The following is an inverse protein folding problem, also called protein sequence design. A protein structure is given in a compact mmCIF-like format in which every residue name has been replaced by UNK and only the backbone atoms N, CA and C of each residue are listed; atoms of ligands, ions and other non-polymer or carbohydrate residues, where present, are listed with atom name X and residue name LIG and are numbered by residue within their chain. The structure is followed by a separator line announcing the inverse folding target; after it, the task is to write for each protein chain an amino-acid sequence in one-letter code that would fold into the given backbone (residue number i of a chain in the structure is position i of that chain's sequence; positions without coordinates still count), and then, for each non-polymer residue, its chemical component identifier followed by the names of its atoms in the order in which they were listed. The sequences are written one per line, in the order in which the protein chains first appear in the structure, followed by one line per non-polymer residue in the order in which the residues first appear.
data_IF_779456806357
#
_entry.id   IF_779456806357
#
_cell.length_a   1.000
_cell.length_b   1.000
_cell.length_c   1.000
_cell.angle_alpha   90.00
_cell.angle_beta   90.00
_cell.angle_gamma   90.00
#
_symmetry.space_group_name_H-M   'P 1'
#
loop_
_entity.id
_entity.type
_entity.pdbx_description
1 polymer ?
#
# COMPACT_ATOMS: atom_id res chain seq x y z
N UNK A 1 -46.49 -44.03 16.04
CA UNK A 1 -46.81 -42.16 16.29
C UNK A 1 -45.09 -41.98 17.14
N UNK A 2 -44.24 -41.37 16.62
CA UNK A 2 -43.70 -40.52 17.54
C UNK A 2 -43.02 -39.42 16.10
N UNK A 3 -42.64 -37.70 17.06
CA UNK A 3 -42.90 -36.45 16.33
C UNK A 3 -41.71 -36.01 15.79
N UNK A 4 -41.89 -34.87 14.29
CA UNK A 4 -41.10 -33.64 14.52
C UNK A 4 -40.02 -33.77 13.47
N UNK A 5 -40.46 -33.36 12.38
CA UNK A 5 -38.97 -32.98 11.21
C UNK A 5 -39.63 -31.24 11.63
N UNK A 6 -38.07 -30.43 12.18
CA UNK A 6 -37.99 -29.06 12.38
C UNK A 6 -36.68 -28.72 11.48
N UNK A 7 -37.13 -27.78 10.44
CA UNK A 7 -36.38 -27.57 9.52
C UNK A 7 -35.48 -26.57 10.56
N UNK A 8 -34.12 -26.54 10.10
CA UNK A 8 -33.49 -24.99 10.84
C UNK A 8 -33.32 -23.84 10.02
N UNK A 9 -34.04 -22.98 10.61
CA UNK A 9 -34.49 -21.41 9.92
C UNK A 9 -33.62 -20.98 9.72
N UNK A 10 -33.56 -20.18 8.24
CA UNK A 10 -32.48 -19.76 7.90
C UNK A 10 -32.74 -18.17 8.30
N UNK A 11 -31.20 -17.75 9.30
CA UNK A 11 -31.34 -16.16 9.70
C UNK A 11 -30.62 -15.25 8.69
N UNK A 12 -32.32 -14.74 7.70
CA UNK A 12 -31.83 -13.96 7.00
C UNK A 12 -31.66 -12.49 7.44
N UNK A 13 -29.95 -11.78 6.92
CA UNK A 13 -29.76 -10.85 7.03
C UNK A 13 -30.01 -9.38 6.59
N UNK A 14 -31.04 -9.16 6.63
CA UNK A 14 -31.64 -7.85 6.31
C UNK A 14 -30.72 -7.04 6.87
N UNK A 15 -29.92 -6.33 5.76
CA UNK A 15 -29.04 -5.11 6.10
C UNK A 15 -30.00 -3.72 5.44
N UNK A 16 -31.00 -3.25 6.09
CA UNK A 16 -31.68 -2.09 5.68
C UNK A 16 -30.67 -1.04 5.76
N UNK A 17 -31.10 -0.17 4.27
CA UNK A 17 -30.65 1.30 3.89
C UNK A 17 -31.09 2.33 4.69
N UNK A 18 -30.21 2.72 5.81
CA UNK A 18 -30.48 3.72 6.39
C UNK A 18 -30.11 5.08 5.29
N UNK A 19 -31.34 5.48 4.67
CA UNK A 19 -31.83 6.78 4.26
C UNK A 19 -31.66 7.89 4.91
N UNK A 20 -31.01 9.01 5.26
CA UNK A 20 -31.18 9.94 6.14
C UNK A 20 -31.86 10.93 4.87
N UNK A 21 -33.20 11.09 5.59
CA UNK A 21 -33.65 12.51 5.03
C UNK A 21 -33.23 13.74 5.63
N UNK A 22 -32.63 14.47 5.07
CA UNK A 22 -32.59 15.83 5.16
C UNK A 22 -33.22 16.75 4.72
N UNK A 23 -34.21 16.97 5.23
CA UNK A 23 -35.84 17.70 4.96
C UNK A 23 -35.25 19.53 4.70
N UNK A 24 -35.11 19.80 3.98
CA UNK A 24 -35.24 21.83 3.48
C UNK A 24 -36.73 22.06 3.29
N UNK A 25 -36.95 23.31 4.21
CA UNK A 25 -38.23 23.15 3.80
C UNK A 25 -38.34 24.17 2.39
N UNK A 26 -40.07 23.96 2.28
CA UNK A 26 -39.70 24.61 1.25
C UNK A 26 -40.44 26.48 1.06
N UNK A 27 -39.63 27.30 0.35
CA UNK A 27 -40.00 28.57 0.17
C UNK A 27 -40.11 28.70 -1.43
N UNK A 28 -41.44 28.94 -1.76
CA UNK A 28 -42.10 29.39 -2.89
C UNK A 28 -41.49 30.62 -3.01
N UNK A 29 -41.13 30.66 -4.28
CA UNK A 29 -41.02 32.21 -5.13
C UNK A 29 -40.57 32.12 -6.66
N UNK A 30 -41.95 32.03 -7.13
CA UNK A 30 -42.21 32.73 -8.83
C UNK A 30 -41.17 33.53 -9.28
N UNK A 31 -40.28 32.90 -9.47
CA UNK A 31 -39.18 33.81 -10.89
C UNK A 31 -38.67 32.45 -11.75
N UNK A 32 -39.46 32.16 -12.33
CA UNK A 32 -39.10 31.06 -13.92
C UNK A 32 -38.74 32.13 -14.90
N UNK A 33 -37.39 32.18 -14.37
CA UNK A 33 -36.73 32.63 -15.69
C UNK A 33 -36.14 31.25 -16.37
N UNK A 34 -36.78 31.30 -17.44
CA UNK A 34 -36.75 30.50 -18.48
C UNK A 34 -35.30 30.26 -19.26
N UNK A 35 -34.78 29.80 -18.14
CA UNK A 35 -32.74 29.52 -18.78
C UNK A 35 -33.09 28.53 -19.88
N UNK A 36 -33.16 28.83 -20.81
CA UNK A 36 -33.15 28.18 -22.57
C UNK A 36 -31.33 27.56 -21.83
N UNK A 37 -31.72 26.21 -21.75
CA UNK A 37 -30.86 25.54 -22.06
C UNK A 37 -29.27 25.38 -22.95
N UNK A 38 -28.93 26.37 -21.61
CA UNK A 38 -27.31 26.79 -22.67
C UNK A 38 -26.46 25.53 -22.86
N UNK A 39 -26.52 24.97 -24.18
CA UNK A 39 -25.86 23.90 -24.82
C UNK A 39 -24.29 23.91 -24.63
N UNK A 40 -24.20 23.58 -23.59
CA UNK A 40 -22.45 23.50 -23.06
C UNK A 40 -22.06 22.93 -24.14
N UNK A 41 -20.86 23.59 -24.98
CA UNK A 41 -20.14 23.13 -26.45
C UNK A 41 -19.57 21.56 -25.66
N UNK A 42 -20.12 20.15 -26.22
CA UNK A 42 -19.78 18.96 -25.58
C UNK A 42 -18.46 18.83 -26.11
N UNK A 43 -17.66 19.62 -26.55
CA UNK A 43 -16.07 19.57 -27.28
C UNK A 43 -15.66 20.47 -26.26
N UNK A 44 -16.62 21.46 -25.40
CA UNK A 44 -15.79 22.01 -24.03
C UNK A 44 -15.60 21.04 -23.09
N UNK A 45 -16.47 20.38 -22.63
CA UNK A 45 -16.67 18.64 -21.74
C UNK A 45 -15.58 18.04 -21.70
N UNK A 46 -16.03 17.47 -23.16
CA UNK A 46 -14.54 16.68 -23.32
C UNK A 46 -12.84 17.15 -23.52
N UNK A 47 -12.58 17.99 -23.17
CA UNK A 47 -11.36 18.60 -23.25
C UNK A 47 -11.34 18.56 -21.85
N UNK A 48 -12.14 19.16 -21.04
CA UNK A 48 -11.64 19.36 -19.65
C UNK A 48 -11.49 17.90 -19.08
N UNK A 49 -12.68 16.92 -19.57
CA UNK A 49 -12.27 15.33 -18.80
C UNK A 49 -10.95 14.64 -19.26
N UNK A 50 -10.25 14.82 -20.63
CA UNK A 50 -9.33 14.92 -20.58
C UNK A 50 -7.86 15.42 -20.13
N UNK A 51 -8.37 17.05 -19.90
CA UNK A 51 -7.28 17.32 -19.30
C UNK A 51 -7.28 17.11 -17.83
N UNK A 52 -8.13 16.73 -16.71
CA UNK A 52 -8.48 15.90 -15.92
C UNK A 52 -7.98 14.77 -15.60
N UNK A 53 -8.12 13.84 -16.41
CA UNK A 53 -7.24 12.39 -17.07
C UNK A 53 -5.68 12.38 -16.68
N UNK A 54 -5.53 13.85 -17.84
CA UNK A 54 -4.04 13.87 -18.11
C UNK A 54 -3.80 13.97 -16.76
N UNK A 55 -3.86 15.32 -15.76
CA UNK A 55 -3.44 16.06 -14.43
C UNK A 55 -3.42 15.09 -13.90
N UNK A 56 -4.20 14.12 -13.43
CA UNK A 56 -4.38 12.88 -12.64
C UNK A 56 -3.41 11.64 -13.09
N UNK A 57 -2.96 11.45 -14.75
CA UNK A 57 -2.08 10.32 -14.64
C UNK A 57 -0.73 10.94 -14.47
N UNK A 58 -0.44 12.26 -14.84
CA UNK A 58 0.80 12.72 -14.68
C UNK A 58 1.28 12.72 -13.49
N UNK A 59 0.00 13.35 -12.26
CA UNK A 59 -0.11 13.02 -10.61
C UNK A 59 0.74 11.72 -10.35
N UNK A 60 -0.28 10.37 -11.14
CA UNK A 60 -0.12 9.27 -10.61
C UNK A 60 1.67 8.86 -11.01
N UNK A 61 2.09 8.90 -12.37
CA UNK A 61 3.31 8.68 -12.78
C UNK A 61 4.36 9.35 -11.90
N UNK A 62 4.15 10.64 -10.69
CA UNK A 62 5.14 11.20 -9.94
C UNK A 62 5.32 10.45 -8.77
N UNK A 63 4.11 10.42 -8.63
CA UNK A 63 3.97 9.58 -7.37
C UNK A 63 4.91 8.89 -6.79
N UNK A 64 5.56 7.96 -7.05
CA UNK A 64 6.36 6.57 -7.10
C UNK A 64 8.16 7.78 -6.45
N UNK A 65 8.22 8.73 -7.71
CA UNK A 65 9.46 9.47 -7.55
C UNK A 65 9.32 10.60 -6.44
N UNK A 66 8.23 10.73 -6.02
CA UNK A 66 8.04 11.58 -4.83
C UNK A 66 7.71 11.30 -3.26
N UNK A 67 7.23 10.24 -3.56
CA UNK A 67 7.42 9.41 -2.15
C UNK A 67 8.81 8.50 -2.17
N UNK A 68 9.64 8.51 -2.44
CA UNK A 68 10.84 7.92 -2.99
C UNK A 68 11.70 9.44 -2.19
N UNK A 69 11.92 10.40 -2.86
CA UNK A 69 12.27 11.89 -2.30
C UNK A 69 12.11 11.89 -0.89
N UNK A 70 10.80 11.40 -0.18
CA UNK A 70 10.41 11.87 0.91
C UNK A 70 10.72 11.15 1.92
N UNK A 71 10.98 9.55 1.14
CA UNK A 71 11.77 8.49 2.33
C UNK A 71 12.89 8.81 2.10
N UNK A 72 13.93 9.66 1.54
CA UNK A 72 15.20 9.38 1.17
C UNK A 72 15.67 11.27 2.02
N UNK A 73 14.78 11.84 2.21
CA UNK A 73 14.80 13.37 3.46
C UNK A 73 14.59 12.68 4.41
N UNK A 74 13.74 12.14 4.59
CA UNK A 74 13.43 10.91 6.44
C UNK A 74 14.53 10.20 7.10
N UNK A 75 15.38 9.73 5.92
CA UNK A 75 16.71 8.84 6.05
C UNK A 75 18.02 10.32 6.58
N UNK A 76 17.83 11.21 5.82
CA UNK A 76 18.79 12.34 5.97
C UNK A 76 18.58 12.77 7.04
N UNK A 77 17.73 13.20 7.30
CA UNK A 77 16.83 13.81 9.07
C UNK A 77 17.30 12.79 10.16
N UNK A 78 17.16 11.98 9.40
CA UNK A 78 17.45 10.62 10.70
C UNK A 78 19.14 10.45 11.24
N UNK A 79 19.73 10.66 10.18
CA UNK A 79 21.31 10.65 9.91
C UNK A 79 22.14 11.75 10.12
N UNK A 80 21.52 13.22 10.30
CA UNK A 80 21.60 14.38 10.86
C UNK A 80 21.05 14.56 12.15
N UNK A 81 20.31 13.90 12.61
CA UNK A 81 19.59 13.88 14.33
C UNK A 81 20.40 13.28 15.23
N UNK A 82 21.23 11.86 14.63
CA UNK A 82 22.13 10.78 15.03
C UNK A 82 23.46 11.33 15.16
N UNK A 83 24.18 12.73 14.27
CA UNK A 83 25.21 12.94 14.48
C UNK A 83 25.18 14.21 15.34
N UNK A 84 23.95 15.07 15.59
CA UNK A 84 23.97 15.95 16.35
C UNK A 84 23.86 15.85 17.40
N UNK A 85 23.92 14.50 18.07
CA UNK A 85 23.01 13.44 19.00
C UNK A 85 24.65 13.00 19.69
N UNK A 86 25.36 12.69 18.66
CA UNK A 86 26.91 12.25 18.90
C UNK A 86 27.67 13.29 18.84
N UNK A 87 27.59 14.35 18.48
CA UNK A 87 28.30 15.33 18.34
C UNK A 87 28.19 16.16 19.97
N UNK A 88 27.03 16.08 20.39
CA UNK A 88 26.45 16.44 21.75
C UNK A 88 27.14 15.35 23.01
N UNK A 89 27.18 14.60 22.81
CA UNK A 89 27.80 13.44 23.56
C UNK A 89 29.45 13.72 23.39
N UNK A 90 29.76 13.68 22.31
CA UNK A 90 31.46 13.94 22.41
C UNK A 90 31.70 15.57 22.92
N UNK A 91 30.39 16.52 22.81
CA UNK A 91 31.72 17.66 23.30
C UNK A 91 30.98 18.17 25.01
N UNK A 92 30.27 17.15 25.42
CA UNK A 92 30.01 17.34 27.25
C UNK A 92 31.53 16.52 27.86
N UNK A 93 32.67 16.13 26.77
CA UNK A 93 34.03 15.64 27.70
C UNK A 93 34.54 17.31 27.76
N UNK A 94 34.25 18.00 28.30
CA UNK A 94 35.17 19.12 29.26
C UNK A 94 36.44 18.59 29.72
N UNK A 95 37.64 18.89 28.56
CA UNK A 95 38.88 18.42 28.87
C UNK A 95 39.20 19.75 29.61
N UNK A 96 39.88 19.19 31.28
CA UNK A 96 40.28 19.99 32.02
C UNK A 96 41.06 20.97 31.37
N UNK A 97 41.60 21.86 31.63
CA UNK A 97 42.50 22.51 31.18
C UNK A 97 44.17 22.29 32.21
N UNK A 98 44.53 21.48 31.70
CA UNK A 98 45.93 21.64 32.47
C UNK A 98 47.21 22.76 31.77
N UNK A 99 47.14 23.60 32.66
CA UNK A 99 47.98 24.42 32.92
C UNK A 99 49.55 23.73 33.30
N UNK A 100 50.23 23.39 32.21
CA UNK A 100 51.94 23.54 32.86
C UNK A 100 52.20 24.56 31.60
N UNK A 101 53.41 25.20 32.27
CA UNK A 101 53.95 26.11 31.30
C UNK A 101 55.83 25.44 31.27
N UNK A 102 56.02 25.24 30.06
CA UNK A 102 57.71 25.16 30.23
C UNK A 102 58.34 25.38 29.13
N UNK A 103 59.14 26.75 28.85
CA UNK A 103 60.00 27.20 27.89
C UNK A 103 61.05 26.10 27.48
N UNK A 104 61.51 25.94 26.38
CA UNK A 104 62.58 26.01 25.83
C UNK A 104 63.20 26.77 24.44
N UNK A 105 64.43 27.31 25.09
CA UNK A 105 64.25 28.75 23.63
C UNK A 105 65.75 27.94 23.12
N UNK A 106 65.96 28.48 22.13
CA UNK A 106 67.44 28.72 21.20
C UNK A 106 67.19 27.87 19.14
N UNK A 107 66.68 28.97 18.49
CA UNK A 107 67.92 30.49 18.30
C UNK A 107 69.14 29.76 17.50
N UNK A 108 68.47 29.23 15.93
CA UNK A 108 69.32 30.02 14.90
C UNK A 108 68.66 30.31 13.07
N UNK A 109 69.48 31.23 12.83
CA UNK A 109 68.73 32.08 11.71
C UNK A 109 69.64 31.58 10.59
N UNK A 110 69.63 32.40 9.25
CA UNK A 110 69.07 32.79 8.16
C UNK A 110 69.60 32.30 6.74
N UNK A 111 68.97 32.09 5.58
CA UNK A 111 69.49 32.14 4.66
C UNK A 111 68.02 32.95 3.41
N UNK A 112 68.78 34.08 3.31
CA UNK A 112 67.91 35.09 1.76
C UNK A 112 68.59 34.64 0.83
N UNK A 113 67.80 34.33 -0.19
CA UNK A 113 68.21 33.76 -2.03
C UNK A 113 66.37 34.05 -2.45
N UNK A 114 66.05 35.36 -2.92
CA UNK A 114 64.54 35.11 -3.99
C UNK A 114 65.58 35.11 -5.11
N UNK A 115 64.25 35.15 -6.42
CA UNK A 115 62.50 34.97 -6.70
C UNK A 115 62.52 34.34 -7.55
N UNK A 116 61.61 33.92 -8.53
CA UNK A 116 60.73 34.06 -9.73
C UNK A 116 59.56 33.11 -9.64
N UNK A 117 58.22 34.02 -9.82
CA UNK A 117 56.79 33.48 -10.30
C UNK A 117 56.90 32.88 -11.86
N UNK A 118 55.68 32.75 -12.37
CA UNK A 118 55.15 31.99 -11.50
C UNK A 118 54.18 30.55 -12.95
N UNK A 119 53.32 29.54 -12.72
CA UNK A 119 52.42 29.42 -13.01
C UNK A 119 52.34 27.53 -13.17
N UNK A 120 50.49 27.32 -13.02
CA UNK A 120 49.66 26.42 -13.23
C UNK A 120 49.69 25.05 -12.46
N UNK A 121 49.23 25.30 -11.24
CA UNK A 121 48.10 24.39 -10.26
C UNK A 121 47.02 24.40 -10.25
N UNK A 122 46.47 23.75 -11.64
CA UNK A 122 44.51 23.93 -11.32
C UNK A 122 44.40 22.86 -10.61
N UNK A 123 44.22 23.19 -9.00
CA UNK A 123 43.19 22.35 -7.98
C UNK A 123 42.10 22.98 -8.07
N UNK A 124 41.54 22.44 -8.25
CA UNK A 124 39.67 22.84 -8.56
C UNK A 124 39.30 22.77 -7.17
N UNK A 125 38.71 23.97 -6.55
CA UNK A 125 37.98 23.54 -5.21
C UNK A 125 37.12 22.49 -5.02
N UNK A 126 37.02 21.49 -4.14
CA UNK A 126 36.11 20.61 -3.96
C UNK A 126 35.33 21.48 -2.99
N UNK A 127 34.26 21.31 -3.78
CA UNK A 127 32.81 22.55 -3.78
C UNK A 127 32.61 21.62 -2.25
N UNK A 128 33.02 22.20 -0.98
CA UNK A 128 32.26 21.95 0.02
C UNK A 128 30.85 22.65 0.09
N UNK A 129 29.97 21.81 -0.11
CA UNK A 129 28.69 22.13 0.14
C UNK A 129 28.31 22.08 1.90
N UNK A 130 27.96 22.99 2.39
CA UNK A 130 27.90 23.00 4.03
C UNK A 130 26.62 21.71 3.89
N UNK A 131 27.02 20.80 4.41
CA UNK A 131 25.74 19.67 4.70
C UNK A 131 24.64 20.65 5.11
N UNK A 132 23.62 20.11 4.62
CA UNK A 132 21.97 20.74 4.67
C UNK A 132 22.03 20.83 6.55
N UNK A 133 21.53 21.72 7.34
CA UNK A 133 21.13 22.02 8.57
C UNK A 133 19.63 21.26 8.54
N UNK A 134 19.47 20.57 10.35
CA UNK A 134 18.66 19.92 10.69
C UNK A 134 17.02 20.56 10.15
N UNK A 135 17.22 21.81 10.62
CA UNK A 135 16.05 22.94 10.13
C UNK A 135 15.81 22.68 8.86
N UNK A 136 16.82 23.18 7.83
CA UNK A 136 16.65 22.87 6.19
C UNK A 136 16.16 21.79 5.83
N UNK A 137 16.38 20.79 6.72
CA UNK A 137 15.97 19.33 6.25
C UNK A 137 14.43 18.92 7.12
N UNK A 138 13.60 19.76 8.02
CA UNK A 138 12.48 19.41 8.36
C UNK A 138 11.78 20.68 7.52
N UNK A 139 12.44 21.48 7.53
CA UNK A 139 11.52 22.71 6.46
C UNK A 139 11.23 21.89 4.91
N UNK A 140 12.44 21.32 4.08
CA UNK A 140 12.31 20.39 3.25
C UNK A 140 11.72 19.13 3.73
N UNK A 141 11.52 18.64 4.52
CA UNK A 141 10.18 17.55 4.51
C UNK A 141 9.00 17.76 4.80
N UNK A 142 8.73 18.63 5.35
CA UNK A 142 7.57 19.31 5.26
C UNK A 142 6.65 19.42 3.65
N UNK A 143 7.46 20.53 3.16
CA UNK A 143 7.02 20.85 1.64
C UNK A 143 6.94 19.45 0.62
N UNK A 144 8.00 18.51 1.26
CA UNK A 144 7.74 17.16 0.50
C UNK A 144 6.76 16.41 1.04
N UNK A 145 5.83 16.32 1.98
CA UNK A 145 4.72 15.85 2.78
C UNK A 145 3.75 16.66 1.96
N UNK A 146 3.53 17.64 2.15
CA UNK A 146 2.79 18.72 1.42
C UNK A 146 2.41 18.48 -0.25
N UNK A 147 3.84 18.33 -0.54
CA UNK A 147 3.67 17.86 -2.47
C UNK A 147 3.17 16.34 -2.58
N UNK A 148 3.59 15.30 -1.99
CA UNK A 148 2.84 13.82 -1.34
C UNK A 148 1.97 13.60 -1.34
N UNK A 149 1.03 14.37 -0.51
CA UNK A 149 -0.34 14.50 -0.08
C UNK A 149 -1.18 15.04 -0.93
N UNK A 150 -0.42 16.09 -1.93
CA UNK A 150 -1.41 16.88 -3.23
C UNK A 150 -1.41 15.48 -4.51
N UNK A 151 0.00 15.09 -4.73
CA UNK A 151 0.09 14.16 -6.02
C UNK A 151 -0.79 12.86 -5.43
N UNK A 152 -0.64 12.46 -4.19
CA UNK A 152 -1.46 11.20 -3.74
C UNK A 152 -3.35 11.80 -4.35
N UNK A 153 -3.63 12.47 -3.32
CA UNK A 153 -5.03 12.86 -3.74
C UNK A 153 -5.63 13.09 -5.20
N UNK A 154 -4.54 13.64 -6.20
CA UNK A 154 -4.56 14.07 -7.92
C UNK A 154 -4.59 12.69 -8.02
N UNK A 155 -3.74 11.31 -8.18
CA UNK A 155 -3.37 10.10 -8.56
C UNK A 155 -4.78 9.38 -8.18
N UNK A 156 -5.31 9.54 -6.89
CA UNK A 156 -6.68 8.76 -6.58
C UNK A 156 -7.50 9.13 -7.40
N UNK A 157 -7.83 10.11 -8.12
CA UNK A 157 -9.33 10.50 -8.98
C UNK A 157 -8.57 9.74 -10.45
N UNK A 158 -7.70 9.15 -10.86
CA UNK A 158 -7.01 8.54 -11.95
C UNK A 158 -7.96 7.75 -12.76
N UNK A 159 -8.72 6.75 -11.49
CA UNK A 159 -9.51 5.90 -12.08
C UNK A 159 -10.99 6.34 -12.70
N UNK A 160 -11.41 7.63 -11.26
CA UNK A 160 -12.82 8.15 -11.85
C UNK A 160 -12.26 9.18 -12.83
N UNK A 161 -11.38 9.78 -13.24
CA UNK A 161 -11.20 10.64 -14.90
C UNK A 161 -11.34 9.54 -15.29
N UNK A 162 -10.71 8.52 -16.04
CA UNK A 162 -10.66 7.83 -16.85
C UNK A 162 -12.04 7.22 -16.96
N UNK A 163 -13.24 6.84 -16.34
CA UNK A 163 -14.18 6.24 -16.21
C UNK A 163 -15.13 7.29 -17.08
N UNK A 164 -15.06 8.75 -16.41
CA UNK A 164 -15.62 9.49 -16.89
C UNK A 164 -15.65 10.16 -18.53
N UNK A 165 -14.24 10.21 -18.92
CA UNK A 165 -13.65 10.29 -20.19
C UNK A 165 -14.10 9.15 -21.43
N UNK A 166 -14.51 7.79 -20.75
CA UNK A 166 -14.41 6.68 -21.40
C UNK A 166 -16.08 6.57 -21.56
N UNK A 167 -16.79 6.82 -20.59
CA UNK A 167 -18.15 7.48 -20.64
C UNK A 167 -18.57 7.85 -21.49
N UNK A 168 -18.11 9.17 -21.84
CA UNK A 168 -18.38 10.02 -22.87
C UNK A 168 -18.12 9.82 -24.18
N UNK A 169 -17.07 8.98 -24.10
CA UNK A 169 -16.64 8.51 -25.18
C UNK A 169 -17.34 7.22 -26.02
N UNK A 170 -17.94 5.95 -25.40
CA UNK A 170 -18.62 5.34 -25.25
C UNK A 170 -19.94 5.20 -25.46
N UNK A 171 -20.65 6.01 -25.04
CA UNK A 171 -21.73 6.72 -25.12
C UNK A 171 -22.16 7.38 -26.46
N UNK A 172 -21.47 7.34 -27.25
CA UNK A 172 -21.47 7.80 -29.26
C UNK A 172 -22.64 8.61 -29.28
N UNK A 173 -22.40 9.79 -28.44
CA UNK A 173 -23.25 11.18 -28.76
C UNK A 173 -21.79 11.10 -29.59
N UNK A 174 -22.02 11.44 -31.62
CA UNK A 174 -20.96 12.54 -31.85
C UNK A 174 -21.45 13.63 -31.48
N UNK A 175 -20.09 14.37 -30.43
CA UNK A 175 -20.44 15.63 -30.73
C UNK A 175 -19.68 16.26 -32.08
N UNK A 176 -20.70 16.76 -32.44
CA UNK A 176 -20.76 17.13 -34.19
C UNK A 176 -19.51 16.95 -35.13
N UNK A 177 -19.29 16.05 -35.42
CA UNK A 177 -17.69 15.30 -35.99
C UNK A 177 -18.63 14.86 -37.54
N UNK A 178 -19.81 14.99 -37.69
CA UNK A 178 -20.80 13.94 -38.66
C UNK A 178 -21.20 15.21 -39.53
N UNK A 179 -20.78 16.35 -39.63
CA UNK A 179 -21.33 17.80 -40.07
C UNK A 179 -20.25 18.09 -41.01
N UNK A 180 -19.64 17.64 -41.75
CA UNK A 180 -19.01 17.54 -43.10
C UNK A 180 -18.95 16.84 -43.58
N UNK A 181 -19.82 16.08 -44.63
CA UNK A 181 -19.52 15.66 -45.29
C UNK A 181 -18.72 16.24 -46.27
N UNK A 182 -17.16 16.35 -46.42
CA UNK A 182 -16.41 16.97 -47.56
C UNK A 182 -15.34 16.05 -47.51
N UNK A 183 -15.18 15.14 -48.75
CA UNK A 183 -13.87 14.24 -49.16
C UNK A 183 -12.98 14.78 -49.16
N UNK A 184 -11.66 14.33 -48.16
CA UNK A 184 -10.45 14.19 -48.30
C UNK A 184 -9.26 13.89 -47.15
N UNK A 185 -10.00 12.42 -47.02
CA UNK A 185 -9.42 11.55 -46.20
C UNK A 185 -8.66 10.40 -47.01
N UNK A 186 -7.04 11.07 -47.31
CA UNK A 186 -6.16 10.47 -48.34
C UNK A 186 -5.13 9.59 -47.46
N UNK A 187 -5.19 9.68 -46.47
CA UNK A 187 -3.13 9.01 -45.56
C UNK A 187 -3.78 7.70 -44.30
N UNK A 188 -5.08 7.55 -44.01
CA UNK A 188 -5.44 6.22 -43.47
C UNK A 188 -6.43 5.40 -43.69
N UNK A 189 -6.52 4.23 -43.69
CA UNK A 189 -7.74 3.59 -44.14
C UNK A 189 -8.85 3.27 -42.52
N UNK A 190 -9.65 4.35 -42.47
CA UNK A 190 -10.73 4.40 -41.78
C UNK A 190 -11.31 2.72 -41.15
N UNK A 191 -11.01 2.08 -41.65
CA UNK A 191 -11.36 0.42 -40.92
C UNK A 191 -10.06 -0.27 -39.65
N UNK A 192 -8.89 0.28 -40.36
CA UNK A 192 -7.82 0.38 -39.40
C UNK A 192 -7.62 0.95 -37.89
N UNK A 193 -8.02 1.49 -37.67
CA UNK A 193 -8.04 2.56 -36.94
C UNK A 193 -9.02 2.19 -35.69
N UNK A 194 -10.50 1.35 -36.40
CA UNK A 194 -12.05 1.13 -35.80
C UNK A 194 -11.62 -0.27 -34.94
N UNK A 195 -10.56 -0.89 -35.87
CA UNK A 195 -10.08 -1.95 -35.50
C UNK A 195 -8.76 -1.98 -34.19
N UNK A 196 -8.04 -1.07 -34.21
CA UNK A 196 -7.20 -0.83 -33.38
C UNK A 196 -7.87 -0.02 -31.88
N UNK A 197 -8.72 0.40 -32.64
CA UNK A 197 -9.39 1.08 -31.06
C UNK A 197 -9.96 -0.15 -30.31
N UNK A 198 -10.67 -0.95 -31.14
CA UNK A 198 -11.25 -2.58 -30.82
C UNK A 198 -11.00 -3.31 -29.99
N UNK A 199 -9.32 -3.46 -30.96
CA UNK A 199 -8.11 -4.29 -29.78
C UNK A 199 -7.85 -3.62 -28.60
N UNK A 200 -7.57 -2.32 -28.90
CA UNK A 200 -6.99 -1.76 -27.03
C UNK A 200 -8.16 -1.77 -26.15
N UNK A 201 -9.54 -1.49 -26.66
CA UNK A 201 -10.73 -1.90 -25.75
C UNK A 201 -10.44 -2.93 -24.86
N UNK A 202 -10.31 -4.16 -25.97
CA UNK A 202 -10.47 -5.52 -25.74
C UNK A 202 -9.02 -5.83 -24.54
N UNK A 203 -8.23 -5.07 -24.40
CA UNK A 203 -6.61 -5.01 -24.20
C UNK A 203 -7.31 -4.71 -22.70
N UNK A 204 -7.62 -3.80 -22.71
CA UNK A 204 -7.81 -2.52 -21.22
C UNK A 204 -8.78 -2.98 -20.49
N UNK A 205 -9.74 -4.08 -21.01
CA UNK A 205 -10.52 -4.71 -19.95
C UNK A 205 -9.90 -5.78 -19.33
N UNK A 206 -9.44 -6.34 -20.39
CA UNK A 206 -8.46 -7.71 -19.84
C UNK A 206 -7.30 -7.37 -18.26
N UNK A 207 -6.48 -6.25 -18.80
CA UNK A 207 -5.71 -5.95 -17.92
C UNK A 207 -6.68 -5.06 -16.62
N UNK A 208 -7.76 -4.68 -17.10
CA UNK A 208 -8.69 -4.04 -15.70
C UNK A 208 -9.06 -5.16 -14.54
N UNK A 209 -9.49 -6.81 -15.58
CA UNK A 209 -9.95 -7.96 -14.72
C UNK A 209 -8.47 -8.76 -14.35
N UNK A 210 -7.52 -8.64 -14.82
CA UNK A 210 -6.16 -8.77 -13.72
C UNK A 210 -5.65 -7.98 -13.14
N UNK A 211 -5.48 -6.49 -12.99
CA UNK A 211 -5.65 -5.68 -11.57
C UNK A 211 -6.42 -5.99 -10.65
N UNK A 212 -7.74 -6.18 -10.97
CA UNK A 212 -9.09 -6.49 -10.16
C UNK A 212 -8.90 -7.94 -9.30
N UNK A 213 -8.55 -8.95 -10.34
CA UNK A 213 -7.71 -10.25 -9.75
C UNK A 213 -6.55 -9.97 -8.34
N UNK A 214 -5.89 -8.94 -9.12
CA UNK A 214 -4.34 -9.39 -8.46
C UNK A 214 -4.66 -8.63 -7.37
N UNK A 215 -5.45 -7.82 -6.93
CA UNK A 215 -5.68 -6.72 -6.08
C UNK A 215 -6.60 -7.63 -4.83
N UNK A 216 -7.46 -8.43 -5.39
CA UNK A 216 -8.46 -9.12 -4.63
C UNK A 216 -7.08 -10.26 -3.49
N UNK A 217 -6.51 -11.30 -4.55
CA UNK A 217 -5.62 -11.57 -3.86
C UNK A 217 -4.86 -11.15 -2.65
N UNK A 218 -4.13 -9.56 -3.20
CA UNK A 218 -3.32 -9.47 -2.41
C UNK A 218 -4.08 -9.31 -1.04
N UNK A 219 -5.58 -8.13 -0.78
CA UNK A 219 -6.14 -8.10 0.32
C UNK A 219 -6.68 -9.71 0.99
N UNK A 220 -6.21 -10.54 0.39
CA UNK A 220 -6.45 -12.02 1.05
C UNK A 220 -5.31 -11.96 1.92
N UNK A 221 -3.88 -11.99 1.18
CA UNK A 221 -2.93 -12.57 1.80
C UNK A 221 -2.37 -11.33 2.87
N UNK A 222 -2.97 -10.38 3.10
CA UNK A 222 -2.99 -9.05 3.73
C UNK A 222 -3.35 -9.57 5.10
N UNK A 223 -4.61 -9.82 5.02
CA UNK A 223 -5.56 -10.38 6.16
C UNK A 223 -5.31 -11.85 6.93
N UNK A 224 -4.73 -12.62 5.78
CA UNK A 224 -3.96 -13.54 5.87
C UNK A 224 -2.95 -13.47 7.39
N UNK A 225 -2.11 -12.43 6.28
CA UNK A 225 -0.63 -12.11 7.15
C UNK A 225 -1.10 -11.43 8.52
N UNK A 226 -2.29 -10.52 8.79
CA UNK A 226 -2.60 -9.99 9.98
C UNK A 226 -2.93 -11.28 11.10
N UNK A 227 -3.75 -11.77 10.56
CA UNK A 227 -4.04 -12.91 11.16
C UNK A 227 -3.38 -14.21 11.79
N UNK A 228 -2.52 -14.22 11.14
CA UNK A 228 -1.29 -15.61 11.32
C UNK A 228 -0.02 -14.92 12.52
N UNK A 229 -0.10 -13.61 12.29
CA UNK A 229 0.56 -12.54 13.03
C UNK A 229 0.14 -12.86 14.72
N UNK A 230 -1.60 -12.25 14.33
CA UNK A 230 -2.31 -12.44 15.89
C UNK A 230 -2.41 -13.85 16.07
N UNK A 231 -2.08 -15.13 15.41
CA UNK A 231 -2.37 -16.53 15.93
C UNK A 231 -1.34 -16.70 16.69
N UNK A 232 -0.07 -16.68 16.13
CA UNK A 232 1.80 -16.81 16.92
C UNK A 232 2.02 -15.82 18.07
N UNK A 233 1.13 -14.64 17.98
CA UNK A 233 1.55 -13.85 19.30
C UNK A 233 0.61 -14.57 20.49
N UNK A 234 -0.59 -14.91 19.87
CA UNK A 234 -1.47 -15.58 21.18
C UNK A 234 -0.74 -17.14 21.19
N UNK A 235 -0.47 -17.79 20.81
CA UNK A 235 0.15 -18.95 20.68
C UNK A 235 1.52 -18.96 21.48
N UNK A 236 2.36 -17.70 21.44
CA UNK A 236 3.54 -17.44 22.22
C UNK A 236 3.19 -17.54 23.54
N UNK A 237 2.36 -16.12 23.98
CA UNK A 237 1.92 -16.06 25.37
C UNK A 237 0.82 -17.63 26.01
N UNK A 238 0.21 -18.29 25.51
CA UNK A 238 0.25 -19.66 25.58
C UNK A 238 1.37 -20.23 26.53
N UNK A 239 2.25 -20.75 25.19
CA UNK A 239 3.53 -21.07 25.86
C UNK A 239 4.32 -20.81 26.87
N UNK A 240 4.28 -19.41 26.96
CA UNK A 240 4.84 -18.49 28.13
C UNK A 240 4.26 -19.09 29.42
N UNK A 241 2.94 -19.09 29.49
CA UNK A 241 2.38 -19.23 30.51
C UNK A 241 2.87 -20.49 31.09
N UNK A 242 2.55 -21.60 29.80
CA UNK A 242 2.87 -23.27 30.36
C UNK A 242 4.35 -23.89 30.61
N UNK A 243 5.14 -22.52 30.34
CA UNK A 243 6.56 -22.37 30.65
C UNK A 243 6.89 -22.13 32.18
N UNK A 244 5.74 -21.25 32.58
CA UNK A 244 5.73 -20.87 33.97
C UNK A 244 5.41 -21.84 34.65
N UNK A 245 4.75 -22.88 34.11
CA UNK A 245 4.26 -24.16 35.55
C UNK A 245 5.06 -25.43 35.03
N UNK A 246 5.40 -25.71 33.73
CA UNK A 246 6.04 -26.75 33.56
C UNK A 246 7.74 -26.51 33.39
N UNK A 247 8.31 -25.35 33.39
CA UNK A 247 9.53 -25.30 33.58
C UNK A 247 10.49 -26.31 34.08
N UNK A 248 11.83 -26.83 33.90
CA UNK A 248 12.15 -27.60 34.46
C UNK A 248 13.31 -26.96 35.39
N UNK A 249 13.27 -25.79 35.16
CA UNK A 249 14.51 -24.69 35.75
C UNK A 249 13.85 -24.47 37.17
N UNK A 250 12.59 -24.26 37.29
CA UNK A 250 12.15 -24.07 38.59
C UNK A 250 12.73 -25.22 39.84
N UNK A 251 12.90 -24.53 40.98
CA UNK A 251 13.04 -25.66 41.93
C UNK A 251 11.62 -26.11 42.42
N UNK A 252 12.39 -27.43 42.94
CA UNK A 252 11.25 -28.65 43.41
C UNK A 252 10.29 -28.00 44.59
N UNK A 253 10.77 -27.06 44.74
CA UNK A 253 10.28 -26.33 46.20
C UNK A 253 9.51 -25.09 45.60
N UNK A 254 9.78 -24.77 45.13
CA UNK A 254 8.75 -23.65 44.61
C UNK A 254 7.70 -24.47 43.62
N UNK A 255 7.79 -25.31 42.67
CA UNK A 255 6.71 -26.44 42.12
C UNK A 255 6.28 -27.07 43.16
N UNK A 256 6.36 -27.21 44.83
CA UNK A 256 5.29 -27.56 45.80
C UNK A 256 5.11 -26.89 46.83
N UNK A 257 5.33 -25.49 46.54
CA UNK A 257 4.73 -24.43 47.53
C UNK A 257 3.38 -23.80 46.93
N UNK A 258 3.75 -23.49 45.70
CA UNK A 258 2.68 -22.86 44.13
C UNK A 258 1.56 -23.56 44.90
N UNK A 259 0.07 -22.65 45.28
CA UNK A 259 -1.18 -22.73 45.71
C UNK A 259 -1.70 -23.66 44.43
N UNK A 260 -2.32 -24.77 44.70
CA UNK A 260 -2.77 -25.25 43.20
C UNK A 260 -3.67 -24.59 42.40
N UNK A 261 -4.97 -23.86 43.32
CA UNK A 261 -5.45 -23.34 42.43
C UNK A 261 -4.86 -22.24 41.51
N UNK A 262 -3.65 -21.45 41.92
CA UNK A 262 -2.83 -20.23 40.97
C UNK A 262 -2.52 -21.25 39.86
N UNK A 263 -2.09 -22.30 40.27
CA UNK A 263 -1.33 -23.77 39.13
C UNK A 263 -2.81 -23.63 38.11
N UNK A 264 -3.95 -24.14 38.76
CA UNK A 264 -4.77 -24.41 37.69
C UNK A 264 -5.89 -23.58 36.82
N UNK A 265 -5.33 -21.91 37.59
CA UNK A 265 -5.76 -20.78 36.51
C UNK A 265 -4.90 -20.32 35.60
N UNK A 266 -3.62 -20.50 36.05
CA UNK A 266 -2.80 -20.35 34.61
C UNK A 266 -2.70 -21.35 33.97
N UNK A 267 -3.09 -22.47 33.72
CA UNK A 267 -3.28 -23.62 32.82
C UNK A 267 -4.39 -22.93 32.12
N UNK A 268 -5.67 -22.89 32.61
CA UNK A 268 -6.68 -22.00 32.27
C UNK A 268 -6.78 -21.13 31.51
N UNK A 269 -5.86 -20.33 31.99
CA UNK A 269 -5.23 -18.61 31.09
C UNK A 269 -4.51 -19.35 29.78
N UNK A 270 -3.99 -20.41 30.11
CA UNK A 270 -2.71 -20.57 28.68
C UNK A 270 -3.61 -21.20 27.78
N UNK A 271 -4.95 -22.30 27.89
CA UNK A 271 -5.78 -22.46 27.16
C UNK A 271 -6.59 -21.65 26.17
N UNK A 272 -7.21 -20.56 27.31
CA UNK A 272 -7.84 -19.09 26.98
C UNK A 272 -7.16 -18.71 25.72
N UNK A 273 -6.00 -18.28 25.80
CA UNK A 273 -5.07 -17.90 24.68
C UNK A 273 -4.57 -19.05 23.40
N UNK A 274 -4.08 -20.35 23.92
CA UNK A 274 -4.28 -20.87 23.17
C UNK A 274 -5.95 -21.47 21.75
N UNK A 275 -6.84 -21.19 22.18
CA UNK A 275 -8.27 -20.79 21.62
C UNK A 275 -8.26 -19.59 20.90
N UNK A 276 -7.77 -18.48 21.17
CA UNK A 276 -7.78 -17.04 20.54
C UNK A 276 -6.75 -17.73 19.21
N UNK A 277 -5.35 -17.80 20.06
CA UNK A 277 -4.38 -18.32 18.34
C UNK A 277 -5.04 -19.25 17.62
N UNK A 278 -5.96 -20.43 17.88
CA UNK A 278 -6.76 -21.13 17.13
C UNK A 278 -7.60 -20.51 16.28
N UNK A 279 -8.58 -19.64 16.70
CA UNK A 279 -9.34 -18.41 15.95
C UNK A 279 -8.58 -18.32 15.07
N UNK A 280 -7.61 -17.48 15.15
CA UNK A 280 -6.95 -16.57 14.42
C UNK A 280 -6.06 -17.01 13.34
N UNK A 281 -5.88 -18.39 13.62
CA UNK A 281 -5.27 -19.29 12.72
C UNK A 281 -6.39 -19.93 11.21
N UNK A 282 -7.85 -20.34 12.46
CA UNK A 282 -8.76 -20.85 11.22
C UNK A 282 -8.77 -19.49 10.42
N UNK A 283 -8.70 -18.02 10.71
CA UNK A 283 -9.18 -17.08 9.81
C UNK A 283 -8.17 -16.61 8.61
N UNK A 284 -6.69 -17.20 9.15
CA UNK A 284 -5.79 -17.28 7.90
C UNK A 284 -6.15 -18.14 6.87
N UNK A 285 -5.93 -19.42 7.21
CA UNK A 285 -6.53 -20.22 6.15
C UNK A 285 -8.07 -20.02 5.80
N UNK A 286 -8.52 -19.83 6.46
CA UNK A 286 -9.77 -18.76 5.41
C UNK A 286 -9.94 -17.79 4.73
N UNK A 287 -9.52 -16.94 4.44
CA UNK A 287 -9.06 -15.80 3.93
C UNK A 287 -8.10 -16.52 2.55
N UNK A 288 -6.79 -17.31 3.04
CA UNK A 288 -6.22 -18.18 1.90
C UNK A 288 -6.85 -19.04 1.10
N UNK A 289 -7.88 -19.72 1.64
CA UNK A 289 -8.98 -21.27 0.45
C UNK A 289 -9.31 -21.04 -0.47
N UNK A 290 -9.25 -19.37 -0.77
CA UNK A 290 -9.87 -18.95 -2.35
C UNK A 290 -8.47 -19.15 -3.42
N UNK A 291 -7.55 -19.17 -2.62
CA UNK A 291 -6.33 -19.00 -3.73
C UNK A 291 -5.16 -20.12 -3.37
N UNK A 292 -5.72 -21.36 -2.81
CA UNK A 292 -5.01 -22.38 -2.93
C UNK A 292 -3.94 -22.91 -3.73
N UNK A 293 -4.49 -22.78 -4.95
CA UNK A 293 -3.86 -22.72 -6.51
C UNK A 293 -2.75 -22.02 -6.79
N UNK A 294 -2.48 -21.04 -6.09
CA UNK A 294 -1.32 -20.63 -5.76
C UNK A 294 0.05 -21.01 -4.84
N UNK A 295 -0.43 -21.70 -4.09
CA UNK A 295 0.09 -22.06 -3.07
C UNK A 295 1.07 -23.15 -3.82
N UNK A 296 2.67 -23.90 -3.30
CA UNK A 296 3.55 -24.23 -4.04
C UNK A 296 3.25 -26.08 -3.15
N UNK A 297 3.11 -27.47 -3.77
CA UNK A 297 2.85 -28.04 -2.76
C UNK A 297 3.41 -28.83 -1.62
N UNK A 298 4.83 -28.56 -1.48
CA UNK A 298 5.34 -28.29 0.10
C UNK A 298 4.81 -27.19 0.93
N UNK A 299 3.84 -26.12 0.84
CA UNK A 299 3.55 -24.94 1.77
C UNK A 299 1.96 -25.66 2.11
N UNK A 300 1.69 -26.22 0.52
CA UNK A 300 0.10 -26.84 1.10
C UNK A 300 0.39 -27.81 2.14
N UNK A 301 1.18 -29.03 2.12
CA UNK A 301 1.55 -30.22 3.28
C UNK A 301 1.73 -29.12 4.60
N UNK A 302 2.89 -28.08 4.70
CA UNK A 302 2.76 -27.56 5.87
C UNK A 302 1.97 -26.97 6.70
N UNK A 303 1.05 -26.47 5.28
CA UNK A 303 -0.64 -25.92 5.85
C UNK A 303 -1.45 -27.41 6.38
N UNK A 304 -1.51 -27.97 5.93
CA UNK A 304 -2.69 -29.73 6.50
C UNK A 304 -1.81 -30.16 7.50
N UNK A 305 -0.92 -30.37 7.81
CA UNK A 305 0.24 -30.47 8.94
C UNK A 305 -0.25 -29.30 9.83
N UNK A 306 -0.52 -28.44 9.61
CA UNK A 306 -0.20 -27.40 11.15
C UNK A 306 -2.04 -27.37 11.21
N UNK A 307 -2.83 -27.56 10.67
CA UNK A 307 -4.30 -27.74 9.83
C UNK A 307 -4.69 -29.24 11.04
N UNK A 308 -4.18 -30.15 10.94
CA UNK A 308 -4.24 -31.46 11.71
C UNK A 308 -3.60 -31.21 13.15
N UNK A 309 -2.43 -30.72 13.12
CA UNK A 309 -1.72 -30.45 14.73
C UNK A 309 -2.87 -29.97 15.40
N UNK A 310 -3.33 -28.63 14.99
CA UNK A 310 -3.68 -27.28 15.61
C UNK A 310 -3.17 -26.56 16.40
N UNK A 311 -3.67 -25.52 17.27
CA UNK A 311 -3.03 -25.01 18.03
C UNK A 311 -3.39 -24.67 19.65
N UNK A 312 -4.43 -26.07 19.81
CA UNK A 312 -5.07 -26.13 21.05
C UNK A 312 -4.28 -27.16 22.04
N UNK A 313 -2.56 -27.62 22.20
CA UNK A 313 -2.29 -28.13 23.07
C UNK A 313 -2.06 -27.67 24.38
N UNK A 314 -2.06 -26.70 24.88
CA UNK A 314 -2.46 -25.98 26.03
C UNK A 314 -3.70 -26.19 26.23
N UNK A 315 -4.75 -26.96 25.89
CA UNK A 315 -6.30 -26.83 26.00
C UNK A 315 -6.08 -28.26 26.53
N UNK A 316 -5.53 -29.26 25.78
CA UNK A 316 -5.07 -30.41 26.08
C UNK A 316 -4.50 -30.65 27.00
N UNK A 317 -2.98 -29.77 27.61
CA UNK A 317 -2.47 -30.16 28.82
C UNK A 317 -3.76 -29.38 29.89
N UNK A 318 -4.70 -28.75 29.56
CA UNK A 318 -5.32 -28.18 30.70
C UNK A 318 -6.47 -29.10 30.99
N UNK A 319 -6.66 -29.71 30.41
CA UNK A 319 -7.84 -31.10 30.40
C UNK A 319 -6.78 -32.09 30.85
N UNK A 320 -5.87 -32.40 30.74
CA UNK A 320 -4.52 -33.33 31.34
C UNK A 320 -4.76 -33.57 32.89
N UNK A 321 -4.55 -32.36 33.20
CA UNK A 321 -4.36 -31.81 34.30
C UNK A 321 -5.08 -31.62 35.72
N UNK A 322 -6.51 -31.28 34.65
CA UNK A 322 -7.83 -30.91 35.32
C UNK A 322 -8.79 -31.64 35.20
N UNK A 323 -8.78 -32.02 34.36
CA UNK A 323 -10.26 -32.72 33.35
C UNK A 323 -10.99 -33.95 34.00
N UNK A 324 -10.35 -34.39 35.38
CA UNK A 324 -11.04 -35.17 36.27
C UNK A 324 -11.13 -36.59 35.64
N UNK A 325 -10.36 -36.93 34.94
CA UNK A 325 -9.97 -38.24 34.53
C UNK A 325 -9.17 -39.25 35.69
N UNK A 326 -9.28 -40.22 36.11
CA UNK A 326 -8.11 -41.02 37.53
C UNK A 326 -6.91 -41.01 36.90
N UNK A 327 -5.97 -40.05 37.96
CA UNK A 327 -4.70 -39.89 37.64
C UNK A 327 -3.81 -41.09 37.79
N UNK A 328 -3.64 -42.09 36.59
CA UNK A 328 -2.81 -43.24 36.62
C UNK A 328 -1.25 -42.81 35.97
N UNK A 329 -0.22 -43.70 37.00
CA UNK A 329 0.83 -43.99 36.17
C UNK A 329 1.23 -42.97 34.92
N UNK A 330 1.89 -42.07 34.58
CA UNK A 330 2.61 -41.75 33.16
C UNK A 330 2.39 -40.14 33.06
N UNK A 331 1.47 -39.52 33.58
CA UNK A 331 1.12 -38.14 33.48
C UNK A 331 2.25 -36.95 33.50
N UNK A 332 3.31 -36.86 33.85
CA UNK A 332 4.32 -36.49 33.56
C UNK A 332 5.20 -36.56 32.50
N UNK A 333 4.78 -37.88 31.96
CA UNK A 333 5.35 -38.44 30.14
C UNK A 333 4.52 -37.59 29.03
N UNK A 334 3.26 -37.65 29.56
CA UNK A 334 2.09 -37.18 28.75
C UNK A 334 2.35 -35.81 28.44
N UNK A 335 2.35 -35.07 29.84
CA UNK A 335 2.62 -33.71 29.25
C UNK A 335 3.93 -33.62 28.81
N UNK A 336 5.41 -34.09 29.16
CA UNK A 336 6.67 -33.66 28.60
C UNK A 336 6.21 -33.79 27.00
N UNK A 337 5.44 -34.71 26.34
CA UNK A 337 5.46 -35.01 25.00
C UNK A 337 4.48 -33.85 24.37
N UNK A 338 3.65 -33.66 25.74
CA UNK A 338 2.37 -32.39 24.91
C UNK A 338 3.17 -30.75 24.82
N UNK A 339 4.07 -30.66 25.64
CA UNK A 339 5.04 -29.07 25.57
C UNK A 339 6.01 -29.66 24.27
N UNK A 340 6.74 -30.60 24.02
CA UNK A 340 7.46 -31.07 22.90
C UNK A 340 6.30 -30.80 21.22
N UNK A 341 5.48 -31.46 21.87
CA UNK A 341 4.52 -31.09 20.56
C UNK A 341 4.12 -29.92 20.54
N UNK A 342 3.82 -29.03 21.43
CA UNK A 342 3.69 -27.24 21.57
C UNK A 342 4.94 -26.55 20.54
N UNK A 343 6.07 -27.20 20.81
CA UNK A 343 7.01 -26.52 20.43
C UNK A 343 7.03 -26.85 18.92
N UNK A 344 6.92 -27.81 18.44
CA UNK A 344 7.29 -28.51 16.91
C UNK A 344 5.92 -27.94 16.71
N UNK A 345 4.66 -27.09 17.05
CA UNK A 345 3.97 -26.80 16.01
C UNK A 345 4.00 -25.18 16.20
N UNK A 346 4.82 -24.47 17.19
CA UNK A 346 5.29 -23.37 16.81
C UNK A 346 6.66 -23.00 15.59
N UNK A 347 7.47 -23.80 16.20
CA UNK A 347 8.02 -23.82 15.23
C UNK A 347 7.46 -23.65 13.52
N UNK A 348 6.37 -24.89 13.07
CA UNK A 348 6.14 -25.17 11.94
C UNK A 348 4.79 -23.65 11.62
N UNK A 349 4.29 -23.56 12.79
CA UNK A 349 3.32 -21.35 12.81
C UNK A 349 4.18 -20.58 12.60
N UNK A 350 5.56 -20.52 12.67
CA UNK A 350 6.56 -19.42 12.44
C UNK A 350 7.03 -20.10 11.40
N UNK A 351 7.38 -20.99 10.54
CA UNK A 351 7.90 -21.18 9.30
C UNK A 351 6.55 -20.72 8.29
N UNK A 352 5.14 -21.24 8.91
CA UNK A 352 4.24 -20.64 7.76
C UNK A 352 3.96 -19.07 7.71
N UNK A 353 3.91 -18.42 9.02
CA UNK A 353 3.86 -17.33 9.20
C UNK A 353 4.75 -16.76 8.43
N UNK A 354 6.15 -16.46 8.16
CA UNK A 354 7.82 -16.32 7.50
C UNK A 354 6.57 -16.65 5.77
N UNK A 355 6.41 -16.93 5.32
CA UNK A 355 5.78 -17.79 4.33
C UNK A 355 4.74 -17.15 4.03
N UNK A 356 3.84 -16.89 4.82
CA UNK A 356 2.05 -15.82 4.20
C UNK A 356 3.12 -14.55 4.04
N UNK A 357 4.04 -14.06 5.33
CA UNK A 357 4.54 -12.31 5.18
C UNK A 357 5.16 -12.60 3.88
N UNK A 358 6.08 -13.38 3.41
CA UNK A 358 7.04 -13.26 2.22
C UNK A 358 5.99 -13.23 0.77
N UNK A 359 4.58 -14.20 0.69
CA UNK A 359 3.91 -14.22 -0.56
C UNK A 359 2.53 -12.62 -0.37
N UNK A 360 2.91 -12.02 0.97
CA UNK A 360 2.14 -11.56 0.51
C UNK A 360 2.79 -10.19 -0.16
N UNK A 361 4.11 -10.10 0.06
CA UNK A 361 5.26 -8.67 -0.24
C UNK A 361 4.74 -9.07 -2.02
N UNK A 362 5.14 -10.48 -2.03
CA UNK A 362 5.06 -10.73 -3.88
C UNK A 362 3.87 -10.54 -4.37
N UNK A 363 2.73 -10.61 -4.23
CA UNK A 363 1.62 -10.36 -4.04
C UNK A 363 1.31 -8.96 -4.45
N UNK A 364 1.64 -8.27 -3.14
CA UNK A 364 1.95 -6.57 -3.59
C UNK A 364 2.81 -6.40 -4.72
N UNK A 365 3.83 -6.81 -5.04
CA UNK A 365 4.62 -5.98 -6.36
C UNK A 365 3.45 -6.90 -7.56
N UNK A 366 2.97 -7.98 -7.41
CA UNK A 366 2.02 -8.03 -8.86
C UNK A 366 1.08 -7.16 -8.93
N UNK A 367 0.36 -6.95 -7.87
CA UNK A 367 -0.71 -5.53 -7.72
C UNK A 367 -0.24 -4.81 -8.40
N UNK A 368 0.78 -4.20 -8.09
CA UNK A 368 1.69 -2.83 -8.38
C UNK A 368 1.98 -2.83 -9.91
N UNK A 369 2.50 -3.69 -10.33
CA UNK A 369 2.58 -4.27 -11.78
C UNK A 369 1.44 -4.93 -12.80
N UNK A 370 0.33 -5.34 -12.29
CA UNK A 370 -0.97 -5.18 -12.62
C UNK A 370 -1.61 -3.84 -13.23
N UNK A 371 -1.07 -2.95 -11.88
CA UNK A 371 -1.62 -1.60 -11.97
C UNK A 371 -1.03 -0.57 -12.87
N UNK A 372 0.36 -0.77 -13.21
CA UNK A 372 1.16 -0.19 -14.31
C UNK A 372 1.04 -0.77 -15.72
N UNK A 373 0.59 -2.23 -15.45
CA UNK A 373 0.31 -2.17 -16.74
C UNK A 373 -0.82 -2.19 -17.51
N UNK A 374 -2.05 -1.72 -16.70
CA UNK A 374 -3.47 -1.72 -16.26
C UNK A 374 -3.35 -0.30 -16.90
N UNK A 375 -2.73 0.86 -16.49
CA UNK A 375 -2.65 2.11 -16.45
C UNK A 375 -1.98 2.65 -17.82
N UNK A 376 -0.93 1.67 -18.23
CA UNK A 376 -0.18 2.12 -19.89
C UNK A 376 -1.06 1.32 -20.80
N UNK A 377 -1.86 0.46 -20.75
CA UNK A 377 -2.99 0.09 -21.46
C UNK A 377 -4.31 1.40 -21.68
N UNK A 378 -4.59 1.97 -20.44
CA UNK A 378 -5.34 3.13 -20.42
C UNK A 378 -4.95 4.13 -21.10
N UNK A 379 -3.77 4.27 -20.93
CA UNK A 379 -2.93 5.42 -21.80
C UNK A 379 -2.98 5.44 -23.28
N UNK A 380 -2.64 4.04 -23.86
CA UNK A 380 -3.03 3.54 -25.31
C UNK A 380 -4.15 3.95 -26.15
N UNK A 381 -5.42 3.44 -25.30
CA UNK A 381 -6.48 3.61 -25.69
C UNK A 381 -7.15 5.16 -25.95
N UNK A 382 -6.24 5.80 -24.64
CA UNK A 382 -6.43 7.54 -24.75
C UNK A 382 -5.66 8.02 -26.32
N UNK A 383 -4.91 7.52 -25.74
CA UNK A 383 -3.67 7.97 -26.99
C UNK A 383 -4.42 7.53 -28.81
N UNK A 384 -4.82 6.49 -28.95
CA UNK A 384 -5.56 6.19 -30.11
C UNK A 384 -7.13 7.21 -29.75
N UNK A 385 -7.78 7.86 -29.15
CA UNK A 385 -8.51 8.63 -29.01
C UNK A 385 -8.28 10.34 -29.66
N UNK A 386 -7.13 10.40 -28.77
CA UNK A 386 -6.83 11.44 -29.31
C UNK A 386 -6.43 11.64 -30.68
N UNK A 387 -5.43 10.77 -30.97
CA UNK A 387 -5.12 10.46 -32.58
C UNK A 387 -6.23 10.07 -33.49
N UNK A 388 -7.14 10.01 -33.39
CA UNK A 388 -8.91 9.59 -33.98
C UNK A 388 -9.05 11.11 -34.51
N UNK A 389 -9.24 11.75 -33.05
CA UNK A 389 -9.48 13.49 -33.09
C UNK A 389 -8.70 14.15 -34.19
N UNK A 390 -6.86 14.27 -33.67
CA UNK A 390 -6.57 15.01 -34.86
C UNK A 390 -6.37 14.58 -36.09
N UNK A 391 -7.30 13.13 -37.01
CA UNK A 391 -7.00 12.84 -37.86
C UNK A 391 -8.04 13.11 -38.03
N UNK A 392 -9.49 13.87 -37.76
CA UNK A 392 -10.82 14.32 -38.16
C UNK A 392 -10.61 15.80 -38.49
N UNK A 393 -9.42 16.34 -37.80
CA UNK A 393 -9.56 17.61 -36.99
C UNK A 393 -9.64 18.85 -38.34
N UNK A 394 -10.99 19.81 -38.02
CA UNK A 394 -10.92 21.31 -37.41
C UNK A 394 -10.96 21.39 -36.25
N UNK A 395 -10.46 20.70 -35.26
CA UNK A 395 -10.08 21.21 -33.82
C UNK A 395 -9.40 20.13 -33.09
N UNK A 396 -8.60 20.14 -32.50
CA UNK A 396 -7.31 19.18 -31.68
C UNK A 396 -7.85 19.12 -30.03
N UNK A 397 -7.62 18.05 -29.59
CA UNK A 397 -7.88 18.11 -28.11
C UNK A 397 -6.39 18.29 -27.33
N UNK A 398 -5.20 18.49 -28.27
CA UNK A 398 -3.83 18.39 -27.40
C UNK A 398 -3.67 20.50 -27.18
N UNK A 399 -4.20 20.94 -28.11
CA UNK A 399 -4.47 22.56 -27.90
C UNK A 399 -5.64 23.18 -28.46
N UNK A 400 -6.16 24.25 -27.24
CA UNK A 400 -6.89 24.98 -28.03
C UNK A 400 -6.21 26.36 -28.29
N UNK A 401 -5.43 25.89 -29.59
CA UNK A 401 -4.34 26.68 -30.31
C UNK A 401 -5.19 27.39 -31.31
N UNK A 402 -5.21 28.97 -30.90
CA UNK A 402 -5.12 30.53 -32.17
C UNK A 402 -6.10 30.22 -33.41
N UNK A 403 -6.45 28.74 -33.82
CA UNK A 403 -7.15 29.54 -35.35
C UNK A 403 -8.45 28.98 -35.32
N UNK A 404 -9.13 29.76 -34.34
CA UNK A 404 -10.55 30.22 -34.90
C UNK A 404 -11.00 31.00 -36.01
N UNK A 405 -10.89 30.29 -37.02
CA UNK A 405 -11.41 30.96 -38.61
C UNK A 405 -12.78 31.77 -38.51
N UNK A 406 -12.89 32.56 -37.29
CA UNK A 406 -14.16 33.07 -37.02
C UNK A 406 -13.82 34.71 -37.34
N UNK A 407 -13.80 35.14 -38.20
CA UNK A 407 -13.47 36.69 -38.63
C UNK A 407 -13.31 36.51 -40.47
N UNK A 408 -14.00 36.21 -41.33
CA UNK A 408 -14.18 36.95 -42.39
C UNK A 408 -14.96 37.96 -42.67
N UNK A 409 -14.08 39.15 -43.17
CA UNK A 409 -14.78 39.99 -43.01
C UNK A 409 -15.74 40.16 -44.34
N UNK A 410 -17.14 40.42 -44.17
CA UNK A 410 -17.77 40.50 -45.69
C UNK A 410 -17.47 41.56 -46.37
N UNK A 411 -16.71 41.19 -47.28
CA UNK A 411 -16.44 42.37 -48.55
C UNK A 411 -17.53 42.08 -49.18
N UNK A 412 -18.79 42.87 -48.80
CA UNK A 412 -19.87 43.62 -49.50
C UNK A 412 -19.64 44.44 -50.84
N UNK A 413 -19.25 44.65 -51.82
CA UNK A 413 -19.14 45.24 -53.01
C UNK A 413 -20.34 45.35 -53.76
N UNK A 414 -21.16 46.06 -54.15
CA UNK A 414 -22.08 46.71 -55.06
C UNK A 414 -23.30 46.33 -55.33
N UNK A 415 -24.25 47.59 -55.28
CA UNK A 415 -24.38 47.91 -56.83
C UNK A 415 -25.05 49.42 -55.90
#
# INVERSE_FOLDING_TARGET
MPPSTRKPSQLALDLTSMSSHLSCPSMDSGYASSMSSVHVPADWMLSRLYENWKIADAAAQRLSTDMKAYAECEKQLREARKKKEQERKSSGTKRRPTLIPLLFRKKSSPSLATPSDPSSSTSEPVSTSPLPTVEELEARLSTLQGRVAATRSAAERLDSCFDELRRVLDDGRPVSWRSSQLALILLLPLPLLRHRTTKARKTVATREEAYMSSKSTTKAFQRACVAVQSAHHHYIKAMDLIDVVCSPKKSKWEAMMGEEQSRQETYREAAKWAEKAQICFNECLRSLQPHWDLLKRDELETCDDLKDAGLLQAVQLYNLMYGGKTLAMGISQQVQLMIQKQEAVFARLTNFAVWVQNCTEHCQTVELEARDNRDTARRQLVALWVQADENSETYSLAAPGQRSHVFQPYNSYAS
#
